data_IF_197699003561
#
_entry.id   IF_197699003561
#
_cell.length_a   1.000
_cell.length_b   1.000
_cell.length_c   1.000
_cell.angle_alpha   90.00
_cell.angle_beta   90.00
_cell.angle_gamma   90.00
#
_symmetry.space_group_name_H-M   'P 1'
#
loop_
_entity.id
_entity.type
_entity.pdbx_description
1 polymer ?
#
# COMPACT_ATOMS: atom_id res chain seq x y z
N UNK A 1 -7.10 -11.60 -32.31
CA UNK A 1 -7.74 -11.27 -31.02
C UNK A 1 -7.73 -10.17 -30.12
N UNK A 2 -8.70 -9.51 -29.95
CA UNK A 2 -8.81 -8.22 -29.21
C UNK A 2 -8.40 -8.30 -27.66
N UNK A 3 -7.90 -8.28 -26.29
CA UNK A 3 -8.15 -8.57 -25.59
C UNK A 3 -8.72 -7.32 -24.61
N UNK A 4 -9.82 -7.39 -24.18
CA UNK A 4 -10.46 -6.74 -23.09
C UNK A 4 -9.95 -6.43 -21.71
N UNK A 5 -9.63 -5.41 -21.69
CA UNK A 5 -9.69 -4.91 -19.95
C UNK A 5 -10.77 -5.11 -19.08
N UNK A 6 -10.83 -6.11 -17.99
CA UNK A 6 -12.05 -5.90 -17.52
C UNK A 6 -11.19 -5.71 -16.41
N UNK A 7 -11.90 -4.49 -15.89
CA UNK A 7 -11.69 -3.86 -14.63
C UNK A 7 -12.70 -4.68 -13.39
N UNK A 8 -11.46 -5.01 -12.28
CA UNK A 8 -11.96 -5.91 -11.38
C UNK A 8 -12.22 -5.57 -9.89
N UNK A 9 -12.39 -3.91 -9.54
CA UNK A 9 -12.60 -3.76 -8.80
C UNK A 9 -13.08 -1.76 -9.48
N UNK A 10 -14.17 -1.79 -8.72
CA UNK A 10 -15.04 -0.19 -8.71
C UNK A 10 -14.62 0.29 -7.56
N UNK A 11 -13.98 -0.03 -6.48
CA UNK A 11 -13.62 0.50 -5.02
C UNK A 11 -12.55 1.66 -5.29
N UNK A 12 -12.86 2.57 -4.70
CA UNK A 12 -10.99 3.63 -5.02
C UNK A 12 -10.20 2.68 -4.77
N UNK A 13 -9.32 2.81 -5.01
CA UNK A 13 -8.02 2.09 -4.86
C UNK A 13 -7.34 2.75 -3.34
N UNK A 14 -8.07 2.14 -2.56
CA UNK A 14 -7.54 2.39 -1.00
C UNK A 14 -6.37 2.66 -0.65
N UNK A 15 -5.35 3.18 -0.88
CA UNK A 15 -3.99 3.37 -1.05
C UNK A 15 -3.76 2.42 0.69
N UNK A 16 -3.19 1.29 0.35
CA UNK A 16 -2.30 0.72 1.43
C UNK A 16 -1.22 1.28 1.50
N UNK A 17 -0.82 1.08 2.72
CA UNK A 17 0.53 1.82 3.77
C UNK A 17 1.39 0.52 3.16
N UNK A 18 2.48 0.92 3.06
CA UNK A 18 3.49 0.33 2.23
C UNK A 18 4.54 0.23 3.50
N UNK A 19 5.28 -0.81 4.76
CA UNK A 19 6.02 -0.55 5.29
C UNK A 19 7.34 -1.05 4.43
N UNK A 20 8.46 -0.17 4.52
CA UNK A 20 9.93 -0.84 3.89
C UNK A 20 10.87 -1.17 4.83
N UNK A 21 11.41 -2.65 5.39
CA UNK A 21 12.26 -2.90 6.29
C UNK A 21 13.36 -3.07 5.75
N UNK A 22 14.36 -2.13 6.28
CA UNK A 22 16.08 -2.10 5.84
C UNK A 22 16.45 -2.97 7.08
N UNK A 23 17.45 -3.97 6.61
CA UNK A 23 18.26 -4.52 7.63
C UNK A 23 19.31 -3.50 8.44
N UNK A 24 19.13 -3.51 9.80
CA UNK A 24 20.09 -2.96 10.61
C UNK A 24 19.37 -1.31 10.13
N UNK A 25 18.27 -1.08 10.00
CA UNK A 25 17.65 0.23 10.39
C UNK A 25 16.29 0.05 10.46
N UNK A 26 15.72 1.56 11.40
CA UNK A 26 14.48 1.93 11.22
C UNK A 26 13.61 1.13 10.05
N UNK A 27 12.44 0.80 10.19
CA UNK A 27 11.58 0.55 9.06
C UNK A 27 10.79 1.58 8.89
N UNK A 28 10.10 1.84 7.34
CA UNK A 28 9.60 2.99 6.65
C UNK A 28 7.94 2.98 6.13
N UNK A 29 6.99 3.62 7.15
CA UNK A 29 5.68 3.46 6.64
C UNK A 29 5.70 4.41 5.44
N UNK A 30 5.39 4.22 4.49
CA UNK A 30 4.95 4.74 3.18
C UNK A 30 3.40 5.00 2.64
N UNK A 31 2.44 5.57 2.65
CA UNK A 31 1.04 5.93 2.25
C UNK A 31 0.72 5.36 0.58
N UNK A 32 2.23 5.67 -0.15
CA UNK A 32 1.68 5.73 -1.62
C UNK A 32 2.76 4.40 -1.94
N UNK A 33 2.58 3.98 -3.14
CA UNK A 33 2.95 3.03 -3.78
C UNK A 33 4.09 3.59 -4.56
N UNK A 34 3.68 4.70 -5.11
CA UNK A 34 4.75 5.61 -6.38
C UNK A 34 6.08 6.46 -5.22
N UNK A 35 5.76 6.61 -4.25
CA UNK A 35 6.94 6.97 -3.88
C UNK A 35 7.73 5.67 -3.09
N UNK A 36 6.82 4.81 -2.44
CA UNK A 36 8.28 3.61 -2.59
C UNK A 36 8.57 2.76 -3.17
N UNK A 37 7.98 2.89 -4.77
CA UNK A 37 8.80 2.61 -5.85
C UNK A 37 9.66 3.48 -6.34
N UNK A 38 9.89 4.30 -5.83
CA UNK A 38 10.50 5.15 -6.23
C UNK A 38 11.97 5.28 -5.47
N UNK A 39 11.24 5.26 -3.87
CA UNK A 39 12.64 4.96 -3.03
C UNK A 39 13.04 3.53 -3.16
N UNK A 40 12.68 2.66 -3.43
CA UNK A 40 13.05 1.11 -3.38
C UNK A 40 14.08 1.20 -4.67
N UNK A 41 13.90 1.65 -5.65
CA UNK A 41 14.71 2.12 -6.99
C UNK A 41 16.07 2.83 -6.66
N UNK A 42 15.38 3.97 -6.35
CA UNK A 42 16.76 4.83 -5.66
C UNK A 42 17.91 4.51 -4.19
N UNK A 43 17.25 3.94 -3.29
CA UNK A 43 17.66 3.72 -2.24
C UNK A 43 17.70 2.10 -1.93
N UNK A 44 17.12 1.60 -2.23
CA UNK A 44 16.80 0.13 -2.13
C UNK A 44 17.64 -1.10 -2.54
N UNK A 45 17.66 -0.71 -3.79
CA UNK A 45 18.49 -1.44 -5.36
C UNK A 45 20.05 -1.93 -4.56
N UNK A 46 20.98 -1.18 -3.93
CA UNK A 46 22.23 -1.72 -3.69
C UNK A 46 21.85 -2.48 -2.39
N UNK A 47 21.00 -2.49 -1.75
CA UNK A 47 20.80 -3.15 -0.26
C UNK A 47 20.16 -4.77 -0.21
N UNK A 48 20.86 -5.42 0.44
CA UNK A 48 20.26 -6.77 0.23
C UNK A 48 19.43 -7.37 1.64
N UNK A 49 18.67 -7.78 1.16
CA UNK A 49 17.59 -8.42 2.61
C UNK A 49 16.32 -7.21 2.89
N UNK A 50 16.19 -6.27 2.17
CA UNK A 50 15.13 -5.40 2.31
C UNK A 50 13.65 -6.02 1.72
N UNK A 51 13.18 -5.83 2.51
CA UNK A 51 11.09 -6.17 2.37
C UNK A 51 10.24 -5.05 2.13
N UNK A 52 9.17 -5.04 2.07
CA UNK A 52 8.27 -4.56 1.56
C UNK A 52 6.76 -5.26 2.17
N UNK A 53 6.58 -4.65 3.47
CA UNK A 53 5.34 -5.22 3.90
C UNK A 53 3.94 -4.37 3.41
N UNK A 54 2.34 -5.17 2.81
CA UNK A 54 1.71 -4.27 2.51
C UNK A 54 0.91 -4.16 3.75
N UNK A 55 0.29 -2.71 4.50
CA UNK A 55 -0.57 -3.12 5.44
C UNK A 55 -1.85 -2.58 4.61
N UNK A 56 -2.48 -3.45 4.79
CA UNK A 56 -3.96 -3.29 4.16
C UNK A 56 -4.53 -2.31 5.39
N UNK A 57 -4.99 -1.24 4.97
CA UNK A 57 -5.17 0.25 6.05
C UNK A 57 -6.76 -0.55 6.59
N UNK A 58 -6.53 -0.43 7.81
CA UNK A 58 -7.83 -0.43 8.73
C UNK A 58 -8.97 0.18 8.25
N UNK A 59 -9.89 -0.32 6.94
CA UNK A 59 -11.00 0.58 6.85
C UNK A 59 -11.23 0.85 7.86
N UNK A 60 -11.57 2.61 8.38
CA UNK A 60 -12.11 2.94 9.86
C UNK A 60 -13.64 2.82 9.36
N UNK A 61 -14.44 1.55 9.47
CA UNK A 61 -15.63 1.22 9.12
C UNK A 61 -16.23 1.94 10.25
N UNK A 62 -16.62 2.94 9.66
CA UNK A 62 -17.73 4.31 10.11
C UNK A 62 -18.56 3.87 10.59
N UNK A 63 -18.78 3.59 12.41
CA UNK A 63 -20.20 2.52 12.93
C UNK A 63 -20.86 4.33 12.21
N UNK A 64 -21.92 3.54 11.06
CA UNK A 64 -23.18 4.31 11.22
C UNK A 64 -24.13 4.20 12.77
N UNK A 65 -24.02 4.53 13.53
CA UNK A 65 -25.47 4.64 14.44
C UNK A 65 -26.02 4.84 13.71
N UNK A 66 -26.87 3.62 13.35
CA UNK A 66 -28.30 3.58 12.89
C UNK A 66 -29.22 4.21 14.62
N UNK A 67 -29.37 5.34 14.29
CA UNK A 67 -31.00 5.43 15.01
C UNK A 67 -32.03 6.78 14.37
N UNK A 68 -32.49 5.61 13.47
CA UNK A 68 -34.00 6.04 13.54
C UNK A 68 -35.04 5.88 14.63
N UNK A 69 -34.84 7.53 15.13
CA UNK A 69 -36.33 6.92 16.09
C UNK A 69 -36.88 8.62 16.03
#
# INVERSE_FOLDING_TARGET
MVKHFKQTSDGLYDRHDYRLNIPGSESVIIEDYELLRSIWFEKVRNYTGCTVDVLDKKQNKKKSNGGFK
#
